data_IF_314770066679
#
_entry.id   IF_314770066679
#
_cell.length_a   1.000
_cell.length_b   1.000
_cell.length_c   1.000
_cell.angle_alpha   90.00
_cell.angle_beta   90.00
_cell.angle_gamma   90.00
#
_symmetry.space_group_name_H-M   'P 1'
#
loop_
_entity.id
_entity.type
_entity.pdbx_description
1 polymer ?
#
# COMPACT_ATOMS: atom_id res chain seq x y z
N UNK A 1 2.17 20.63 16.51
CA UNK A 1 1.94 18.70 16.46
C UNK A 1 3.93 18.62 15.56
N UNK A 2 3.90 17.03 16.30
CA UNK A 2 5.10 16.57 15.56
C UNK A 2 4.73 16.47 13.79
N UNK A 3 5.61 16.22 13.20
CA UNK A 3 5.96 15.48 11.82
C UNK A 3 5.04 14.44 11.93
N UNK A 4 5.04 14.07 12.50
CA UNK A 4 3.94 12.69 12.15
C UNK A 4 2.87 12.75 12.33
N UNK A 5 2.62 13.13 13.16
CA UNK A 5 1.13 13.44 13.37
C UNK A 5 0.36 14.41 12.86
N UNK A 6 1.50 15.45 11.70
CA UNK A 6 1.34 16.04 10.79
C UNK A 6 0.93 14.54 9.18
N UNK A 7 2.04 13.96 8.81
CA UNK A 7 1.62 13.03 8.48
C UNK A 7 0.26 12.26 8.28
N UNK A 8 0.57 11.69 9.27
CA UNK A 8 -1.71 11.26 9.94
C UNK A 8 -2.82 12.25 9.37
N UNK A 9 -2.62 12.99 9.61
CA UNK A 9 -3.73 14.14 8.71
C UNK A 9 -4.15 13.65 7.74
N UNK A 10 -2.93 13.22 6.29
CA UNK A 10 -3.42 13.27 5.26
C UNK A 10 -4.01 14.32 4.13
N UNK A 11 -4.91 13.85 3.83
CA UNK A 11 -5.78 14.46 2.67
C UNK A 11 -6.74 16.05 3.40
N UNK A 12 -6.51 16.15 5.28
CA UNK A 12 -6.60 17.28 5.84
C UNK A 12 -5.69 18.08 5.37
N UNK A 13 -4.50 17.88 5.71
CA UNK A 13 -3.39 19.02 5.34
C UNK A 13 -3.68 19.77 4.31
N UNK A 14 -4.65 19.53 3.10
CA UNK A 14 -4.42 20.27 1.95
C UNK A 14 -6.11 20.98 1.88
N UNK A 15 -7.31 20.18 2.43
CA UNK A 15 -8.57 20.54 2.25
C UNK A 15 -9.42 21.07 3.49
N UNK A 16 -8.08 20.67 4.88
CA UNK A 16 -8.92 21.56 6.12
C UNK A 16 -10.52 20.85 6.10
N UNK A 17 -10.88 20.12 5.42
CA UNK A 17 -12.06 19.37 5.71
C UNK A 17 -11.87 18.10 6.47
N UNK A 18 -12.52 18.49 8.13
CA UNK A 18 -12.45 17.11 9.33
C UNK A 18 -12.74 15.80 8.53
N UNK A 19 -13.93 16.03 7.76
CA UNK A 19 -13.70 14.51 6.91
C UNK A 19 -12.74 13.94 6.06
N UNK A 20 -11.83 14.44 6.09
CA UNK A 20 -10.82 13.96 5.09
C UNK A 20 -9.69 13.69 6.29
N UNK A 21 -9.98 13.80 7.52
CA UNK A 21 -8.32 13.11 8.17
C UNK A 21 -8.64 11.43 7.94
N UNK A 22 -7.09 11.47 7.94
CA UNK A 22 -6.38 9.85 7.70
C UNK A 22 -6.80 9.38 6.71
N UNK A 23 -7.30 10.30 5.42
CA UNK A 23 -7.53 9.66 3.86
C UNK A 23 -6.33 9.71 3.10
N UNK A 24 -6.01 8.85 2.27
CA UNK A 24 -4.73 8.84 1.96
C UNK A 24 -5.20 9.08 0.22
N UNK A 25 -4.55 9.12 -1.20
CA UNK A 25 -4.69 9.08 -2.07
C UNK A 25 -4.28 7.29 -2.23
N UNK A 26 -4.82 6.69 -3.16
CA UNK A 26 -4.77 5.24 -3.76
C UNK A 26 -3.33 5.49 -4.49
N UNK A 27 -2.70 4.17 -4.03
CA UNK A 27 -1.72 4.18 -4.84
C UNK A 27 -1.77 3.13 -6.13
N UNK A 28 -1.02 3.32 -7.27
CA UNK A 28 -1.11 2.00 -8.53
C UNK A 28 -0.41 1.50 -7.88
N UNK A 29 -0.82 0.06 -8.33
CA UNK A 29 -0.04 -1.69 -7.80
C UNK A 29 0.63 -2.09 -8.84
N UNK A 30 1.08 -1.16 -9.73
CA UNK A 30 2.63 -1.48 -10.99
C UNK A 30 3.47 -1.45 -10.33
N UNK A 31 4.37 -2.36 -10.52
CA UNK A 31 5.53 -2.97 -9.62
C UNK A 31 5.60 -2.24 -7.95
N UNK A 32 4.25 -3.08 -8.15
CA UNK A 32 4.09 -3.07 -6.02
C UNK A 32 4.74 -3.81 -5.13
N UNK A 33 5.48 -5.35 -5.91
CA UNK A 33 5.76 -6.23 -5.47
C UNK A 33 7.72 -5.61 -5.45
N UNK A 34 8.12 -4.54 -5.64
CA UNK A 34 9.74 -3.81 -5.83
C UNK A 34 9.68 -2.38 -4.72
N UNK A 35 8.15 -2.07 -4.19
CA UNK A 35 8.40 -0.96 -3.25
C UNK A 35 8.14 -1.02 -1.80
N UNK A 36 8.31 -2.23 -1.25
CA UNK A 36 8.21 -2.41 0.14
C UNK A 36 9.32 -1.00 0.33
N UNK A 37 8.95 -0.77 2.15
CA UNK A 37 7.67 -1.26 2.95
C UNK A 37 6.28 -0.21 2.11
N UNK A 38 5.02 -1.19 2.50
CA UNK A 38 3.81 -0.48 2.43
C UNK A 38 2.92 0.02 3.29
N UNK A 39 1.44 0.56 2.96
CA UNK A 39 0.93 1.83 3.96
C UNK A 39 1.27 2.85 3.80
N UNK A 40 0.91 3.84 4.03
CA UNK A 40 0.83 5.54 3.84
C UNK A 40 2.28 5.89 4.53
N UNK A 41 2.57 4.96 5.87
CA UNK A 41 3.77 5.21 7.25
C UNK A 41 4.59 3.82 7.07
N UNK A 42 4.95 3.02 5.77
CA UNK A 42 6.23 2.52 5.86
C UNK A 42 5.65 0.99 7.10
N UNK A 43 4.49 0.95 7.43
CA UNK A 43 4.14 0.12 8.72
C UNK A 43 4.32 -1.67 8.64
N UNK A 44 4.44 -1.86 6.96
CA UNK A 44 4.07 -3.34 6.43
C UNK A 44 5.35 -4.06 5.61
N UNK A 45 5.64 -4.68 5.85
CA UNK A 45 7.12 -4.82 5.30
C UNK A 45 6.75 -6.22 3.81
N UNK A 46 5.77 -6.93 4.14
CA UNK A 46 5.47 -7.57 2.40
C UNK A 46 4.12 -7.43 2.47
N UNK A 47 3.91 -7.93 1.15
CA UNK A 47 2.21 -7.73 0.50
C UNK A 47 1.46 -8.46 1.13
N UNK A 48 1.51 -9.95 1.64
CA UNK A 48 1.34 -10.83 2.92
C UNK A 48 0.80 -10.17 3.53
N UNK A 49 1.51 -9.43 4.39
CA UNK A 49 0.68 -8.60 5.58
C UNK A 49 -0.14 -7.67 5.04
N UNK A 50 0.24 -6.99 4.36
CA UNK A 50 -1.01 -6.07 3.35
C UNK A 50 -2.37 -6.73 2.70
N UNK A 51 -2.18 -8.01 2.42
CA UNK A 51 -3.38 -8.89 2.51
C UNK A 51 -3.78 -9.12 3.67
N UNK A 52 -3.13 -10.01 4.62
CA UNK A 52 -4.04 -10.02 5.83
C UNK A 52 -4.36 -8.70 6.66
N UNK A 53 -3.68 -7.57 6.61
CA UNK A 53 -4.21 -6.57 7.26
C UNK A 53 -5.62 -6.04 6.66
N UNK A 54 -6.04 -6.18 5.39
CA UNK A 54 -7.01 -5.80 5.06
C UNK A 54 -8.22 -7.27 5.04
N UNK A 55 -7.89 -8.58 5.24
CA UNK A 55 -8.45 -9.45 5.34
C UNK A 55 -9.08 -9.47 6.59
N UNK A 56 -8.04 -8.72 7.46
CA UNK A 56 -9.04 -8.85 9.63
C UNK A 56 -9.65 -7.26 9.49
N UNK A 57 -10.02 -6.74 8.31
CA UNK A 57 -10.55 -5.22 8.29
C UNK A 57 -9.80 -4.18 8.72
N UNK A 58 -8.57 -4.36 8.51
CA UNK A 58 -8.15 -2.95 8.95
C UNK A 58 -7.52 -2.64 10.22
N UNK A 59 -7.37 -1.66 10.98
CA UNK A 59 -6.69 -0.81 12.26
C UNK A 59 -8.28 -0.39 12.36
N UNK A 60 -9.02 -0.98 13.67
CA UNK A 60 -10.25 0.00 14.36
C UNK A 60 -9.74 1.14 14.46
N UNK A 61 -10.38 2.40 14.14
CA UNK A 61 -9.88 4.10 14.25
C UNK A 61 -11.42 4.61 14.04
N UNK A 62 -11.11 5.58 14.62
CA UNK A 62 -12.26 5.83 14.07
C UNK A 62 -12.50 7.32 12.95
N UNK A 63 -11.63 6.90 12.39
CA UNK A 63 -11.39 7.36 10.93
C UNK A 63 -11.52 6.70 9.19
N UNK A 64 -11.21 5.26 10.44
CA UNK A 64 -11.34 3.48 9.04
C UNK A 64 -12.58 4.47 8.12
N UNK A 65 -12.97 3.57 6.88
CA UNK A 65 -13.84 3.48 6.07
C UNK A 65 -14.84 2.64 6.66
N UNK A 66 -15.89 2.89 6.19
CA UNK A 66 -16.96 1.69 6.78
C UNK A 66 -16.53 0.71 5.21
N UNK A 67 -16.52 1.13 4.09
CA UNK A 67 -15.99 -0.28 3.66
C UNK A 67 -15.13 -1.10 3.76
N UNK A 68 -14.00 -0.78 4.72
CA UNK A 68 -13.10 -1.46 5.33
C UNK A 68 -13.46 -2.61 6.60
N UNK A 69 -13.93 -3.57 6.30
CA UNK A 69 -14.18 -4.90 6.75
C UNK A 69 -13.52 -6.76 6.59
N UNK A 70 -13.90 -7.23 7.70
CA UNK A 70 -13.13 -8.43 7.62
C UNK A 70 -13.55 -8.96 5.71
N UNK A 71 -12.51 -9.42 5.31
CA UNK A 71 -12.99 -10.38 3.90
C UNK A 71 -13.36 -11.61 3.37
N UNK A 72 -12.68 -12.74 4.93
CA UNK A 72 -12.78 -13.87 5.10
C UNK A 72 -12.35 -14.77 3.75
N UNK A 73 -11.08 -14.07 3.37
CA UNK A 73 -10.70 -14.64 2.38
C UNK A 73 -9.83 -16.35 3.09
N UNK A 74 -10.38 -17.36 1.95
CA UNK A 74 -9.60 -18.67 2.00
C UNK A 74 -7.77 -18.33 2.41
N UNK A 75 -7.13 -19.12 2.73
CA UNK A 75 -5.66 -19.26 2.19
C UNK A 75 -5.32 -19.01 0.74
N UNK A 76 -6.19 -19.95 0.08
CA UNK A 76 -5.75 -19.82 -1.50
C UNK A 76 -5.65 -18.62 -2.07
N UNK A 77 -6.87 -17.68 -1.90
CA UNK A 77 -7.47 -16.46 -2.33
C UNK A 77 -6.80 -15.41 -1.67
N UNK A 78 -5.77 -15.39 -0.84
CA UNK A 78 -4.51 -15.14 -0.12
C UNK A 78 -3.39 -14.88 -1.08
N UNK A 79 -2.93 -16.39 -0.98
CA UNK A 79 -1.74 -16.61 -1.65
C UNK A 79 -2.18 -16.15 -3.33
N UNK A 80 -3.38 -15.92 -3.95
CA UNK A 80 -3.56 -15.92 -5.21
C UNK A 80 -3.46 -14.48 -5.64
N UNK A 81 -4.31 -13.44 -4.63
CA UNK A 81 -4.05 -12.27 -4.88
C UNK A 81 -2.57 -11.59 -4.45
N UNK A 82 -1.32 -12.44 -3.67
CA UNK A 82 -0.31 -11.85 -3.63
C UNK A 82 0.42 -12.15 -5.44
N UNK A 83 0.06 -13.67 -5.68
CA UNK A 83 1.02 -13.66 -6.52
C UNK A 83 -0.05 -13.04 -7.93
N UNK A 84 -1.22 -12.03 -8.42
CA UNK A 84 -1.51 -11.55 -8.58
C UNK A 84 -0.81 -10.00 -9.17
N UNK A 85 -0.63 -9.48 -7.70
CA UNK A 85 -0.05 -8.24 -7.46
C UNK A 85 1.60 -9.02 -7.89
N UNK A 86 2.02 -9.45 -7.74
CA UNK A 86 3.32 -9.85 -7.98
C UNK A 86 3.80 -9.74 -9.97
N UNK A 87 2.47 -10.43 -10.39
CA UNK A 87 2.33 -9.98 -11.67
C UNK A 87 2.39 -8.61 -12.29
N UNK A 88 1.99 -7.86 -11.76
CA UNK A 88 1.61 -6.73 -12.01
C UNK A 88 3.31 -5.76 -12.26
N UNK A 89 4.41 -6.51 -11.92
CA UNK A 89 5.82 -5.95 -12.17
C UNK A 89 5.71 -6.02 -13.57
N UNK A 90 6.80 -5.03 -13.82
CA UNK A 90 7.24 -4.81 -15.10
C UNK A 90 8.65 -5.59 -15.46
N UNK A 91 9.37 -6.44 -16.37
CA UNK A 91 9.94 -6.85 -16.56
C UNK A 91 11.36 -5.77 -16.58
N UNK A 92 11.91 -5.73 -15.76
CA UNK A 92 13.20 -4.65 -15.72
C UNK A 92 14.10 -5.00 -16.80
N UNK A 93 13.84 -3.99 -17.88
CA UNK A 93 14.58 -3.56 -19.23
C UNK A 93 15.65 -2.87 -18.40
N UNK A 94 17.04 -4.21 -18.67
CA UNK A 94 18.28 -3.47 -18.21
C UNK A 94 18.81 -2.47 -19.72
N UNK A 95 18.48 -1.37 -19.23
CA UNK A 95 19.32 -0.15 -20.22
C UNK A 95 20.49 -0.42 -19.75
N UNK A 96 21.59 -1.35 -20.08
CA UNK A 96 23.33 -1.18 -20.10
C UNK A 96 23.22 -0.46 -21.66
N UNK A 97 23.87 0.54 -21.84
CA UNK A 97 24.34 0.62 -23.24
C UNK A 97 25.38 -0.43 -23.36
N UNK A 98 26.22 -1.08 -24.68
CA UNK A 98 27.03 -1.72 -24.95
C UNK A 98 27.79 -0.93 -25.44
N UNK A 99 28.88 0.04 -24.58
CA UNK A 99 29.94 1.11 -24.75
C UNK A 99 30.90 0.90 -23.82
N UNK A 100 31.35 -0.02 -23.01
CA UNK A 100 32.80 -0.20 -22.48
C UNK A 100 33.06 -1.21 -22.44
N UNK A 101 33.65 -1.52 -23.72
CA UNK A 101 34.36 -2.74 -24.02
C UNK A 101 35.10 -2.08 -25.13
N UNK A 102 36.55 -1.47 -24.84
CA UNK A 102 37.64 -0.93 -25.16
C UNK A 102 38.82 -0.72 -24.43
#
# INVERSE_FOLDING_TARGET
MSSDQQAELGRFNVTRVIADIGKFKTPTLRNIALTAPYMHDGSLETLEQVVDYYNEGGDHNRFIDAAIFPLQLSSQEKTDLVAFMQSLTSPQRSVIPEAVQN
#
